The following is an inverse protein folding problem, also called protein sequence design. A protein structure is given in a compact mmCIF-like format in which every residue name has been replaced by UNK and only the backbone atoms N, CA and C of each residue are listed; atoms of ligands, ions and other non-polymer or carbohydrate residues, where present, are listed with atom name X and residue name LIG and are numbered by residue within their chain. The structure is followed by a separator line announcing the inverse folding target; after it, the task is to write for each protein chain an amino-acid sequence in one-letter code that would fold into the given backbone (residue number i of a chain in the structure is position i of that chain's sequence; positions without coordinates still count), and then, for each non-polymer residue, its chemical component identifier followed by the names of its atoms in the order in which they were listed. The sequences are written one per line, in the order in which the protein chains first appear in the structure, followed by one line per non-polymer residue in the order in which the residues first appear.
data_IF_207622141122
#
_entry.id   IF_207622141122
#
_cell.length_a   1.000
_cell.length_b   1.000
_cell.length_c   1.000
_cell.angle_alpha   90.00
_cell.angle_beta   90.00
_cell.angle_gamma   90.00
#
_symmetry.space_group_name_H-M   'P 1'
#
loop_
_entity.id
_entity.type
_entity.pdbx_description
1 polymer ?
#
# COMPACT_ATOMS: atom_id res chain seq x y z
N UNK A 1 8.69 -29.45 -32.24
CA UNK A 1 8.00 -29.14 -31.03
C UNK A 1 7.23 -28.25 -31.38
N UNK A 2 6.35 -27.22 -31.73
CA UNK A 2 6.07 -26.34 -31.61
C UNK A 2 6.58 -25.50 -30.30
N UNK A 3 6.96 -24.47 -29.81
CA UNK A 3 7.29 -24.06 -28.37
C UNK A 3 6.47 -22.91 -28.54
N UNK A 4 5.09 -23.96 -27.80
CA UNK A 4 4.32 -23.04 -27.00
C UNK A 4 4.72 -22.39 -26.14
N UNK A 5 4.60 -21.06 -26.25
CA UNK A 5 4.85 -19.55 -25.32
C UNK A 5 3.25 -19.95 -24.43
N UNK A 6 3.37 -20.19 -23.24
CA UNK A 6 2.83 -20.39 -22.32
C UNK A 6 2.65 -18.99 -21.78
N UNK A 7 1.32 -18.15 -22.28
CA UNK A 7 1.31 -16.92 -21.86
C UNK A 7 0.03 -17.06 -20.68
N UNK A 8 0.92 -17.40 -19.26
CA UNK A 8 0.83 -16.99 -18.12
C UNK A 8 0.30 -16.00 -17.93
N UNK A 9 -1.72 -16.46 -18.05
CA UNK A 9 -2.52 -15.84 -17.50
C UNK A 9 -2.09 -14.96 -16.34
N UNK A 10 -2.40 -13.86 -16.17
CA UNK A 10 -2.57 -12.73 -15.17
C UNK A 10 -3.48 -13.37 -13.99
N UNK A 11 -2.87 -14.40 -13.00
CA UNK A 11 -3.94 -14.84 -11.82
C UNK A 11 -4.42 -13.56 -11.10
N UNK A 12 -5.64 -13.94 -11.91
CA UNK A 12 -7.33 -13.44 -11.39
C UNK A 12 -7.58 -13.21 -10.31
N UNK A 13 -7.15 -13.96 -9.41
CA UNK A 13 -7.36 -14.66 -8.36
C UNK A 13 -6.27 -13.46 -6.91
N UNK A 14 -5.17 -13.20 -7.55
CA UNK A 14 -3.49 -12.54 -6.95
C UNK A 14 -4.30 -10.89 -7.52
N UNK A 15 -4.98 -10.66 -8.45
CA UNK A 15 -4.87 -9.66 -9.35
C UNK A 15 -6.56 -8.81 -8.11
N UNK A 16 -7.64 -9.80 -7.75
CA UNK A 16 -8.82 -9.90 -7.03
C UNK A 16 -8.14 -9.41 -5.31
N UNK A 17 -7.25 -10.20 -4.92
CA UNK A 17 -6.64 -9.96 -3.76
C UNK A 17 -6.42 -8.52 -3.81
N UNK A 18 -5.30 -8.00 -4.37
CA UNK A 18 -4.82 -7.08 -4.83
C UNK A 18 -5.37 -5.71 -4.74
N UNK A 19 -6.79 -5.99 -5.79
CA UNK A 19 -7.74 -4.81 -5.14
C UNK A 19 -8.41 -4.76 -4.41
N UNK A 20 -8.35 -6.03 -3.37
CA UNK A 20 -9.16 -5.85 -2.14
C UNK A 20 -8.05 -4.90 -1.17
N UNK A 21 -6.94 -5.08 -1.55
CA UNK A 21 -6.20 -5.10 -0.45
C UNK A 21 -5.60 -3.25 -0.60
N UNK A 22 -5.75 -2.79 -1.67
CA UNK A 22 -6.14 -1.50 -2.04
C UNK A 22 -7.32 -0.95 -1.68
N UNK A 23 -8.32 -1.18 -1.93
CA UNK A 23 -9.24 -0.51 -1.66
C UNK A 23 -9.58 -0.48 0.20
N UNK A 24 -8.90 -1.70 1.08
CA UNK A 24 -8.45 -1.16 2.48
C UNK A 24 -7.84 -0.51 2.69
N UNK A 25 -6.73 -0.39 1.96
CA UNK A 25 -5.61 0.58 2.38
C UNK A 25 -6.20 2.14 1.90
N UNK A 26 -7.04 2.25 0.67
CA UNK A 26 -7.40 3.36 0.44
C UNK A 26 -8.23 3.84 1.79
N UNK A 27 -9.60 3.16 2.23
CA UNK A 27 -10.12 3.99 3.36
C UNK A 27 -9.66 3.95 4.66
N UNK A 28 -8.36 3.29 4.91
CA UNK A 28 -7.21 3.95 5.81
C UNK A 28 -6.68 5.65 5.18
N UNK A 29 -6.01 5.52 4.26
CA UNK A 29 -5.46 6.42 3.81
C UNK A 29 -6.57 7.83 3.29
N UNK A 30 -7.54 7.65 3.25
CA UNK A 30 -8.23 8.73 3.36
C UNK A 30 -8.80 9.26 4.22
N UNK A 31 -8.97 8.12 5.76
CA UNK A 31 -9.58 8.47 6.77
C UNK A 31 -8.08 9.03 7.55
N UNK A 32 -7.03 9.05 7.23
CA UNK A 32 -6.06 9.61 7.60
C UNK A 32 -5.78 10.97 7.63
N UNK A 33 -6.28 11.59 6.11
CA UNK A 33 -6.12 12.58 5.43
C UNK A 33 -7.59 13.80 6.41
N UNK A 34 -8.41 13.19 6.59
CA UNK A 34 -9.26 13.62 6.99
C UNK A 34 -9.73 13.53 8.24
N UNK A 35 -9.67 15.22 8.67
CA UNK A 35 -9.95 15.10 9.99
C UNK A 35 -10.83 14.69 11.08
N UNK A 36 -10.61 14.10 11.90
CA UNK A 36 -12.12 13.23 12.70
C UNK A 36 -12.23 12.18 12.20
N UNK A 37 -12.13 11.81 10.81
CA UNK A 37 -12.62 10.65 10.44
C UNK A 37 -11.40 9.05 10.03
N UNK A 38 -10.40 9.54 11.31
CA UNK A 38 -9.11 8.92 11.18
C UNK A 38 -9.66 6.52 11.35
N UNK A 39 -9.26 6.22 9.78
CA UNK A 39 -9.93 4.97 9.81
C UNK A 39 -9.31 4.37 10.86
N UNK A 40 -9.55 3.16 11.17
CA UNK A 40 -9.58 1.98 12.14
C UNK A 40 -7.97 1.42 12.01
N UNK A 41 -6.91 1.49 13.32
CA UNK A 41 -5.78 0.73 13.03
C UNK A 41 -6.27 -0.77 12.84
N UNK A 42 -7.03 -1.45 13.23
CA UNK A 42 -8.14 -3.11 12.45
C UNK A 42 -7.45 -2.95 11.25
N UNK A 43 -8.54 -1.89 10.85
CA UNK A 43 -8.65 -2.38 9.17
C UNK A 43 -7.64 -2.26 8.79
N UNK A 44 -6.27 -1.11 8.69
CA UNK A 44 -4.80 -1.61 8.27
C UNK A 44 -4.30 -2.86 8.82
N UNK A 45 -4.52 -3.04 10.02
CA UNK A 45 -3.62 -4.68 10.14
C UNK A 45 -4.12 -5.66 9.45
N UNK A 46 -6.00 -5.43 8.97
CA UNK A 46 -6.34 -6.67 7.78
C UNK A 46 -5.92 -6.69 6.75
N UNK A 47 -5.84 -5.48 6.22
CA UNK A 47 -5.04 -5.14 5.18
C UNK A 47 -3.37 -5.50 4.81
N UNK A 48 -2.66 -5.05 6.02
CA UNK A 48 -1.20 -5.48 6.23
C UNK A 48 -1.20 -7.26 6.74
N UNK A 49 -2.10 -7.71 6.73
CA UNK A 49 -1.99 -9.13 7.14
C UNK A 49 -1.72 -9.82 5.90
N UNK A 50 -3.46 -9.32 4.89
CA UNK A 50 -3.52 -9.81 3.53
C UNK A 50 -2.22 -9.55 2.95
N UNK A 51 -1.81 -8.72 2.80
CA UNK A 51 -0.57 -8.18 1.77
C UNK A 51 0.36 -9.20 1.99
N UNK A 52 1.00 -9.08 3.48
CA UNK A 52 2.12 -10.36 4.01
C UNK A 52 1.73 -11.90 3.24
N UNK A 53 0.44 -12.04 3.56
CA UNK A 53 0.13 -13.46 2.98
C UNK A 53 -0.18 -13.84 1.33
N UNK A 54 -0.78 -12.69 0.74
CA UNK A 54 -0.77 -12.92 -0.64
C UNK A 54 1.00 -12.51 -1.04
N UNK A 55 1.87 -11.49 -0.30
CA UNK A 55 3.63 -11.16 -1.15
C UNK A 55 3.67 -12.98 -1.66
N UNK A 56 3.90 -13.47 -0.98
CA UNK A 56 4.14 -15.01 -1.26
C UNK A 56 3.76 -15.62 -1.75
N UNK A 57 2.34 -16.08 -1.74
CA UNK A 57 1.72 -16.77 -2.78
C UNK A 57 1.94 -16.23 -4.54
N UNK A 58 1.80 -14.68 -4.50
CA UNK A 58 2.45 -13.91 -5.82
C UNK A 58 3.95 -13.97 -5.87
N UNK A 59 4.79 -14.58 -5.15
CA UNK A 59 6.13 -14.91 -5.63
C UNK A 59 6.28 -15.03 -6.86
N UNK A 60 7.57 -14.31 -7.79
CA UNK A 60 7.73 -14.45 -9.30
C UNK A 60 6.85 -13.78 -10.15
N UNK A 61 5.58 -13.25 -10.06
CA UNK A 61 4.87 -12.49 -10.64
C UNK A 61 4.99 -11.30 -10.33
N UNK A 62 4.08 -10.11 -11.29
CA UNK A 62 4.73 -8.27 -11.04
C UNK A 62 3.32 -8.12 -10.19
N UNK A 63 2.55 -8.94 -9.53
CA UNK A 63 1.56 -9.09 -8.31
C UNK A 63 2.42 -8.54 -6.68
N UNK A 64 3.29 -9.73 -7.18
CA UNK A 64 4.50 -9.37 -5.56
C UNK A 64 4.85 -8.37 -5.32
N UNK A 65 5.12 -7.48 -6.28
CA UNK A 65 5.57 -6.06 -6.11
C UNK A 65 4.65 -5.04 -5.99
N UNK A 66 3.32 -5.15 -6.00
CA UNK A 66 2.23 -4.33 -4.91
C UNK A 66 2.05 -4.72 -3.78
N UNK A 67 2.30 -5.99 -3.47
CA UNK A 67 2.13 -6.31 -2.59
C UNK A 67 2.87 -5.78 -1.25
N UNK A 68 4.25 -5.92 -2.02
CA UNK A 68 5.75 -5.55 -1.07
C UNK A 68 5.84 -4.05 -1.07
N UNK A 69 5.09 -3.35 -2.28
CA UNK A 69 5.09 -1.86 -2.03
C UNK A 69 3.99 -1.04 -1.39
N UNK A 70 3.29 -1.93 -1.15
CA UNK A 70 2.09 -1.18 0.16
C UNK A 70 2.34 -1.82 1.45
N UNK A 71 3.25 -2.62 1.66
CA UNK A 71 4.00 -3.23 3.30
C UNK A 71 5.11 -1.85 3.12
N UNK A 72 5.82 -1.80 2.37
CA UNK A 72 7.31 -0.75 2.41
C UNK A 72 6.44 0.75 2.81
N UNK A 73 5.05 0.88 2.26
CA UNK A 73 4.25 2.17 2.12
C UNK A 73 4.04 2.40 3.56
N UNK A 74 3.58 1.78 4.51
CA UNK A 74 2.35 1.49 5.49
C UNK A 74 3.75 1.37 6.80
N UNK A 75 4.56 0.61 6.83
CA UNK A 75 6.01 0.67 7.28
C UNK A 75 6.57 1.99 7.12
N UNK A 76 6.85 2.68 6.22
CA UNK A 76 7.30 4.10 6.69
C UNK A 76 6.34 4.93 6.91
N UNK A 77 4.68 4.84 6.56
CA UNK A 77 4.13 5.95 7.29
C UNK A 77 3.95 5.85 8.76
N UNK A 78 3.83 4.17 9.42
CA UNK A 78 3.77 3.90 10.83
C UNK A 78 5.50 4.73 11.34
N UNK A 79 6.39 4.77 10.50
CA UNK A 79 7.56 4.91 11.27
C UNK A 79 7.37 6.83 11.09
N UNK A 80 6.91 7.35 10.40
CA UNK A 80 6.75 8.94 10.39
C UNK A 80 5.57 9.15 11.43
N UNK A 81 5.13 8.39 11.37
CA UNK A 81 4.28 9.11 12.58
C UNK A 81 4.58 8.78 14.16
N UNK A 82 5.18 8.08 14.02
CA UNK A 82 5.66 7.68 15.75
C UNK A 82 7.19 8.67 15.66
N UNK A 83 7.72 8.90 14.68
CA UNK A 83 8.75 9.55 14.61
C UNK A 83 8.45 11.52 14.82
N UNK A 84 7.07 12.10 14.55
CA UNK A 84 6.55 12.99 14.88
C UNK A 84 5.57 13.26 15.55
N UNK A 85 5.12 12.18 16.41
CA UNK A 85 4.08 12.24 17.53
C UNK A 85 4.63 13.54 18.83
N UNK A 86 6.21 13.69 18.70
CA UNK A 86 6.37 14.67 19.87
C UNK A 86 5.96 15.82 19.71
N UNK A 87 5.65 16.60 18.19
CA UNK A 87 5.92 17.62 17.56
C UNK A 87 4.10 18.22 18.60
N UNK A 88 3.22 17.11 18.74
CA UNK A 88 2.29 17.34 19.04
C UNK A 88 2.03 18.09 20.89
N UNK A 89 3.72 17.98 21.45
CA UNK A 89 3.92 18.04 22.68
C UNK A 89 3.98 19.61 22.55
N UNK A 90 4.82 19.84 21.53
CA UNK A 90 5.73 21.19 21.18
C UNK A 90 4.36 22.23 20.97
N UNK A 91 3.76 21.59 19.72
CA UNK A 91 2.50 22.78 19.16
C UNK A 91 1.89 22.24 18.67
N UNK A 92 0.51 22.41 18.64
CA UNK A 92 -0.63 21.98 17.99
C UNK A 92 -0.41 22.20 16.24
N UNK A 93 -0.19 22.85 16.12
CA UNK A 93 -0.15 23.68 14.68
C UNK A 93 0.73 22.64 13.99
N UNK A 94 2.09 22.31 13.92
CA UNK A 94 3.17 21.28 13.83
C UNK A 94 3.17 19.91 13.88
N UNK A 95 2.23 19.73 14.65
CA UNK A 95 1.78 18.49 14.52
C UNK A 95 0.76 18.07 13.53
N UNK A 96 -0.50 18.64 13.26
CA UNK A 96 -1.33 19.45 12.43
C UNK A 96 -0.47 18.71 11.09
N UNK A 97 0.25 20.07 10.56
CA UNK A 97 0.98 19.71 9.52
C UNK A 97 1.82 18.87 9.08
N UNK A 98 2.67 17.92 10.06
CA UNK A 98 3.38 16.98 9.82
C UNK A 98 2.91 15.78 9.59
N UNK A 99 1.19 15.36 10.32
CA UNK A 99 0.66 14.68 9.64
C UNK A 99 -0.07 14.38 9.05
N UNK A 100 -0.88 15.68 8.34
CA UNK A 100 -1.20 15.86 7.32
C UNK A 100 -0.34 15.64 6.10
N UNK A 101 0.90 16.18 5.72
CA UNK A 101 1.90 15.78 4.82
C UNK A 101 2.16 14.65 4.58
N UNK A 102 2.56 13.61 5.95
CA UNK A 102 1.93 12.30 5.79
C UNK A 102 1.21 11.53 5.51
N UNK A 103 -0.02 12.06 5.70
CA UNK A 103 -1.23 11.50 5.50
C UNK A 103 -1.66 11.57 3.35
N UNK A 104 -1.24 12.39 3.24
CA UNK A 104 -1.42 12.94 1.95
C UNK A 104 -0.33 12.17 0.80
N UNK A 105 1.18 11.96 1.74
CA UNK A 105 1.99 11.11 0.76
C UNK A 105 1.80 10.04 0.85
N UNK A 106 0.99 9.19 2.11
CA UNK A 106 0.58 7.66 1.98
C UNK A 106 -0.52 7.20 0.91
N UNK A 107 -1.92 8.57 0.77
CA UNK A 107 -2.79 8.70 0.19
C UNK A 107 -2.13 8.47 -0.87
N UNK A 108 -1.24 9.43 -1.71
CA UNK A 108 -0.87 9.36 -2.91
C UNK A 108 -0.09 8.02 -3.19
N UNK A 109 0.50 7.39 -2.22
CA UNK A 109 1.16 6.14 -2.89
C UNK A 109 0.65 4.97 -2.80
N UNK A 110 -0.91 5.12 -2.20
CA UNK A 110 -1.80 3.88 -2.36
C UNK A 110 -2.34 3.84 -4.10
N UNK A 111 -2.32 5.19 -4.47
CA UNK A 111 -3.55 5.58 -5.67
C UNK A 111 -2.70 5.33 -6.63
N UNK A 112 -0.81 5.66 -6.35
CA UNK A 112 -0.23 5.24 -7.57
C UNK A 112 -0.33 4.20 -7.77
N UNK A 113 -0.24 3.31 -6.61
CA UNK A 113 -0.17 1.88 -7.26
C UNK A 113 -1.55 1.76 -7.53
N UNK A 114 -2.52 1.71 -6.92
CA UNK A 114 -3.81 1.41 -7.83
C UNK A 114 -4.17 1.71 -9.46
N UNK A 115 -3.53 3.27 -9.83
CA UNK A 115 -3.02 3.52 -11.53
C UNK A 115 -2.36 2.56 -12.11
N UNK A 116 -1.48 1.66 -11.74
CA UNK A 116 -0.23 0.54 -12.14
C UNK A 116 -0.78 -0.58 -12.22
N UNK A 117 -1.53 -0.64 -11.11
CA UNK A 117 -2.35 -2.08 -10.89
C UNK A 117 -3.77 -2.14 -12.05
N UNK A 118 -3.98 -1.46 -12.34
CA UNK A 118 -5.06 -0.92 -13.25
C UNK A 118 -4.39 -1.19 -14.84
N UNK A 119 -3.23 -0.31 -15.03
CA UNK A 119 -2.71 -0.92 -15.97
C UNK A 119 -1.86 -1.77 -16.18
N UNK A 120 -1.79 -2.79 -15.11
CA UNK A 120 -1.03 -4.35 -15.46
C UNK A 120 0.19 -4.30 -15.64
N UNK A 121 0.73 -3.16 -14.34
CA UNK A 121 1.94 -2.95 -14.60
C UNK A 121 2.27 -2.77 -13.26
N UNK A 122 3.95 -3.33 -13.07
CA UNK A 122 4.79 -3.95 -11.89
C UNK A 122 4.83 -2.18 -11.42
N UNK A 123 5.43 -2.46 -9.61
CA UNK A 123 5.34 -1.39 -8.90
C UNK A 123 6.83 -0.78 -8.69
N UNK A 124 7.96 -1.94 -8.96
CA UNK A 124 9.31 -1.79 -9.37
C UNK A 124 10.02 -2.87 -10.56
N UNK A 125 10.75 -2.74 -11.26
CA UNK A 125 11.29 -4.22 -11.98
C UNK A 125 11.69 -5.26 -11.15
N UNK A 126 11.41 -6.45 -11.66
CA UNK A 126 11.53 -7.43 -10.88
C UNK A 126 13.12 -8.01 -10.57
N UNK A 127 13.97 -6.58 -11.12
CA UNK A 127 15.57 -7.30 -10.86
C UNK A 127 16.21 -6.95 -9.75
N UNK A 128 15.80 -6.33 -8.46
CA UNK A 128 15.75 -5.94 -7.88
C UNK A 128 16.29 -6.81 -6.53
N UNK A 129 17.28 -7.44 -6.75
CA UNK A 129 17.95 -8.29 -5.46
C UNK A 129 17.54 -9.61 -5.65
#
# INVERSE_FOLDING_TARGET
MPNDIVTVEPDSSLKTWGWISYILHLVVAVGAVLPGTQASIALLLIALVIDLVKRDDAAGSWQASHFSWRIRSVLWAGLAYILTSWLWLLLLLPGWIAWALISLWFLYRIVKGMVRMNAGRSMEPSNVL
#
